data_IF_009159095562
#
_entry.id   IF_009159095562
#
_cell.length_a   1.000
_cell.length_b   1.000
_cell.length_c   1.000
_cell.angle_alpha   90.00
_cell.angle_beta   90.00
_cell.angle_gamma   90.00
#
_symmetry.space_group_name_H-M   'P 1'
#
loop_
_entity.id
_entity.type
_entity.pdbx_description
1 polymer ?
#
# COMPACT_ATOMS: atom_id res chain seq x y z
N UNK A 1 -15.76 -10.20 -17.79
CA UNK A 1 -15.64 -9.79 -16.29
C UNK A 1 -16.19 -10.61 -15.97
N UNK A 2 -15.54 -11.41 -14.68
CA UNK A 2 -15.93 -11.92 -13.56
C UNK A 2 -17.44 -11.44 -12.43
N UNK A 3 -18.03 -9.97 -12.20
CA UNK A 3 -18.86 -9.96 -11.68
C UNK A 3 -18.77 -8.49 -12.33
N UNK A 4 -19.67 -8.67 -13.31
CA UNK A 4 -20.02 -7.34 -14.31
C UNK A 4 -21.39 -7.27 -13.85
N UNK A 5 -22.11 -7.77 -13.63
CA UNK A 5 -23.36 -7.44 -12.87
C UNK A 5 -23.53 -6.48 -11.79
N UNK A 6 -22.00 -6.30 -10.79
CA UNK A 6 -22.18 -5.34 -9.81
C UNK A 6 -21.63 -3.97 -10.46
N UNK A 7 -21.28 -3.35 -11.93
CA UNK A 7 -21.43 -2.40 -12.51
C UNK A 7 -22.21 -2.30 -13.71
N UNK A 8 -23.25 -3.38 -14.40
CA UNK A 8 -24.10 -3.13 -15.31
C UNK A 8 -25.35 -3.72 -15.08
N UNK A 9 -26.13 -3.99 -15.17
CA UNK A 9 -27.47 -4.62 -15.37
C UNK A 9 -27.50 -5.41 -16.49
N UNK A 10 -27.65 -6.87 -16.22
CA UNK A 10 -27.56 -7.60 -17.23
C UNK A 10 -28.70 -7.57 -18.17
N UNK A 11 -28.61 -7.81 -19.48
CA UNK A 11 -30.01 -7.63 -19.91
C UNK A 11 -31.22 -8.48 -19.60
N UNK A 12 -32.54 -7.77 -20.10
CA UNK A 12 -33.66 -8.23 -19.21
C UNK A 12 -33.90 -8.39 -17.66
N UNK A 13 -32.86 -7.28 -17.03
CA UNK A 13 -32.54 -7.58 -15.23
C UNK A 13 -33.42 -5.91 -15.17
N UNK A 14 -34.05 -6.49 -14.19
CA UNK A 14 -34.92 -5.11 -13.51
C UNK A 14 -33.84 -4.52 -12.08
N UNK A 15 -33.15 -5.36 -11.55
CA UNK A 15 -32.71 -4.36 -10.65
C UNK A 15 -31.34 -3.53 -11.49
N UNK A 16 -31.36 -2.40 -10.79
CA UNK A 16 -30.05 -1.68 -11.23
C UNK A 16 -28.34 -2.28 -10.39
N UNK A 17 -27.26 -1.72 -11.17
CA UNK A 17 -25.95 -2.05 -11.35
C UNK A 17 -25.58 -1.49 -9.36
N UNK A 18 -25.21 -2.31 -8.73
CA UNK A 18 -24.82 -1.83 -7.35
C UNK A 18 -23.32 -0.75 -6.73
N UNK A 19 -22.95 -1.00 -7.98
CA UNK A 19 -21.34 -0.38 -8.02
C UNK A 19 -21.35 0.57 -9.53
N UNK A 20 -20.25 1.66 -8.85
CA UNK A 20 -19.78 2.39 -10.36
C UNK A 20 -18.30 2.15 -10.60
N UNK A 21 -17.63 1.63 -11.24
CA UNK A 21 -16.50 1.22 -11.82
C UNK A 21 -15.27 2.74 -11.65
N UNK A 22 -14.77 3.23 -11.24
CA UNK A 22 -13.69 3.86 -11.46
C UNK A 22 -12.18 3.63 -11.79
N UNK A 23 -11.84 4.05 -12.51
CA UNK A 23 -10.38 3.78 -13.08
C UNK A 23 -9.36 4.65 -12.19
N UNK A 24 -8.23 4.16 -11.86
CA UNK A 24 -7.12 4.44 -11.22
C UNK A 24 -6.09 4.93 -12.07
N UNK A 25 -5.12 5.65 -12.15
CA UNK A 25 -4.00 5.39 -12.65
C UNK A 25 -2.80 5.99 -12.02
N UNK A 26 -1.89 5.35 -11.75
CA UNK A 26 -0.41 5.82 -11.14
C UNK A 26 0.15 7.79 -11.87
N UNK A 27 0.46 8.19 -10.99
CA UNK A 27 0.29 9.63 -11.05
C UNK A 27 -0.43 10.62 -11.48
N UNK A 28 -1.85 9.97 -11.36
CA UNK A 28 -2.80 10.81 -11.47
C UNK A 28 -3.89 11.17 -10.27
N UNK A 29 -3.57 12.36 -9.78
CA UNK A 29 -4.28 12.86 -8.29
C UNK A 29 -5.33 12.14 -7.94
N UNK A 30 -6.45 11.41 -7.52
CA UNK A 30 -8.02 11.32 -7.12
C UNK A 30 -8.21 11.86 -5.88
N UNK A 31 -9.37 12.35 -5.81
CA UNK A 31 -9.79 12.85 -4.42
C UNK A 31 -11.28 11.90 -4.48
N UNK A 32 -11.63 11.23 -3.17
CA UNK A 32 -12.57 10.54 -2.61
C UNK A 32 -13.12 11.15 -1.80
N UNK A 33 -14.71 11.50 -2.36
CA UNK A 33 -15.52 12.48 -1.13
C UNK A 33 -16.22 11.90 -0.18
N UNK A 34 -16.23 12.06 0.72
CA UNK A 34 -17.20 10.99 2.26
C UNK A 34 -17.59 12.28 2.97
N UNK A 35 -18.43 11.91 3.99
CA UNK A 35 -19.00 12.76 5.48
C UNK A 35 -18.15 13.34 6.14
N UNK A 36 -17.04 12.76 6.16
CA UNK A 36 -15.61 13.37 7.04
C UNK A 36 -14.72 14.46 6.21
N UNK A 37 -15.08 14.89 4.95
CA UNK A 37 -14.40 15.49 4.25
C UNK A 37 -13.69 14.64 2.68
N UNK A 38 -13.13 15.36 2.00
CA UNK A 38 -12.52 14.85 1.00
C UNK A 38 -11.19 14.19 1.11
N UNK A 39 -10.57 13.22 0.77
CA UNK A 39 -9.14 12.47 0.81
C UNK A 39 -8.28 12.46 -0.51
N UNK A 40 -7.62 13.24 -0.49
CA UNK A 40 -6.95 13.31 -1.80
C UNK A 40 -5.51 12.28 -1.67
N UNK A 41 -5.61 10.81 -2.80
CA UNK A 41 -4.90 10.39 -2.86
C UNK A 41 -4.12 10.54 -3.96
N UNK A 42 -2.75 9.85 -4.13
CA UNK A 42 -1.83 10.00 -5.14
C UNK A 42 -1.35 8.67 -5.75
N UNK A 43 -2.11 7.82 -6.28
CA UNK A 43 -1.45 6.39 -6.76
C UNK A 43 -0.18 6.65 -7.39
N UNK A 44 0.59 5.44 -7.02
CA UNK A 44 1.77 5.44 -7.65
C UNK A 44 2.05 3.83 -8.25
N UNK A 45 2.65 3.56 -8.99
CA UNK A 45 2.92 1.94 -9.62
C UNK A 45 3.90 1.48 -8.68
N UNK A 46 3.35 0.30 -8.93
CA UNK A 46 4.31 -0.98 -7.94
C UNK A 46 4.61 -2.14 -8.98
N UNK A 47 5.76 -2.95 -8.80
CA UNK A 47 5.91 -4.15 -9.11
C UNK A 47 5.09 -4.75 -8.11
N UNK A 48 4.66 -6.24 -8.92
CA UNK A 48 4.09 -7.22 -7.94
C UNK A 48 3.90 -8.67 -8.64
N UNK A 49 5.58 -8.96 -8.63
CA UNK A 49 6.08 -10.39 -9.57
C UNK A 49 5.37 -10.15 -11.35
N UNK A 50 4.61 -10.84 -11.38
CA UNK A 50 4.01 -10.63 -13.11
C UNK A 50 3.41 -9.48 -13.13
N UNK A 51 2.25 -9.28 -12.02
CA UNK A 51 1.54 -8.30 -12.12
C UNK A 51 1.66 -7.08 -11.45
N UNK A 52 1.41 -5.77 -12.44
CA UNK A 52 1.59 -4.17 -11.44
C UNK A 52 0.28 -3.79 -10.41
N UNK A 53 1.02 -3.42 -9.33
CA UNK A 53 -0.22 -3.10 -7.92
C UNK A 53 -0.38 -1.97 -7.93
N UNK A 54 -0.73 -0.74 -7.31
CA UNK A 54 -0.69 0.77 -6.78
C UNK A 54 -0.54 0.92 -5.45
N UNK A 55 0.55 1.48 -5.23
CA UNK A 55 0.55 2.46 -3.86
C UNK A 55 -0.20 3.50 -4.00
N UNK A 56 -0.21 4.23 -2.63
CA UNK A 56 -1.04 5.13 -2.49
C UNK A 56 -0.08 6.38 -1.32
N UNK A 57 -0.11 7.45 -2.11
CA UNK A 57 0.30 8.39 -1.18
C UNK A 57 -1.05 9.98 -0.76
N UNK A 58 -0.93 9.61 0.79
CA UNK A 58 -1.93 10.55 1.75
C UNK A 58 -1.54 11.79 2.03
N UNK A 59 -1.02 13.26 1.58
CA UNK A 59 -0.09 14.11 2.23
C UNK A 59 1.23 13.64 2.57
N UNK A 60 1.36 13.00 3.41
CA UNK A 60 2.85 12.79 3.77
C UNK A 60 2.90 11.50 4.25
N UNK A 61 1.79 10.76 3.95
CA UNK A 61 1.82 9.39 3.97
C UNK A 61 2.08 8.28 3.55
N UNK A 62 2.66 7.69 2.86
CA UNK A 62 2.60 6.19 1.58
C UNK A 62 2.26 4.81 2.39
N UNK A 63 1.34 4.24 1.61
CA UNK A 63 1.28 2.94 1.55
C UNK A 63 1.67 2.07 0.14
N UNK A 64 2.25 1.00 1.12
CA UNK A 64 2.79 0.36 -0.17
C UNK A 64 2.77 -0.84 0.39
N UNK A 65 1.66 -1.69 -0.09
CA UNK A 65 1.14 -3.66 0.13
C UNK A 65 1.01 -3.85 -1.26
N UNK A 66 1.58 -5.40 -1.25
CA UNK A 66 1.74 -6.02 -2.53
C UNK A 66 2.43 -5.92 -3.75
N UNK A 67 4.32 -5.55 -3.07
CA UNK A 67 5.30 -5.29 -4.15
C UNK A 67 6.32 -6.12 -3.64
N UNK A 68 7.12 -5.90 -4.78
CA UNK A 68 8.11 -6.84 -5.16
C UNK A 68 9.50 -5.54 -5.43
N UNK A 69 8.54 -4.52 -5.33
CA UNK A 69 9.87 -3.55 -6.33
C UNK A 69 9.17 -2.21 -6.38
N UNK A 70 9.66 -0.80 -6.73
CA UNK A 70 9.29 0.24 -7.08
C UNK A 70 10.19 0.82 -8.51
N UNK A 71 9.30 1.03 -9.78
CA UNK A 71 10.01 1.96 -10.26
C UNK A 71 10.53 3.02 -9.85
N UNK A 72 11.10 3.50 -10.71
CA UNK A 72 12.34 4.49 -10.06
C UNK A 72 11.25 5.98 -10.41
N UNK A 73 10.31 6.28 -10.68
CA UNK A 73 9.34 7.38 -10.99
C UNK A 73 8.54 7.11 -9.91
N UNK A 74 8.61 5.35 -9.47
CA UNK A 74 7.17 5.56 -8.18
C UNK A 74 7.90 5.82 -6.68
N UNK A 75 9.17 5.85 -6.97
CA UNK A 75 10.09 6.14 -5.50
C UNK A 75 10.06 7.43 -5.36
N UNK A 76 10.34 8.42 -6.28
CA UNK A 76 9.94 9.88 -6.27
C UNK A 76 8.87 10.35 -5.62
N UNK A 77 7.53 9.60 -5.33
CA UNK A 77 6.14 9.76 -4.64
C UNK A 77 6.35 9.57 -3.47
N UNK A 78 7.16 8.77 -3.17
CA UNK A 78 7.36 8.41 -1.65
C UNK A 78 8.83 9.10 -0.54
N UNK A 79 9.20 10.22 -1.13
CA UNK A 79 10.07 10.97 -0.53
C UNK A 79 9.37 11.83 0.14
N UNK A 80 10.01 12.20 1.26
CA UNK A 80 9.36 13.41 2.35
C UNK A 80 8.86 12.68 3.42
N UNK A 81 8.36 11.22 3.31
CA UNK A 81 7.09 11.00 4.15
C UNK A 81 7.79 11.25 5.44
N UNK A 82 6.67 11.20 6.38
CA UNK A 82 6.22 11.26 7.40
C UNK A 82 5.88 9.82 8.17
N UNK A 83 5.34 8.81 7.43
CA UNK A 83 4.60 7.90 7.82
C UNK A 83 5.12 6.45 6.22
N UNK A 84 5.59 5.60 6.35
CA UNK A 84 5.37 4.56 5.02
C UNK A 84 5.02 3.31 5.74
N UNK A 85 3.93 2.96 5.51
CA UNK A 85 3.41 1.61 5.69
C UNK A 85 3.51 0.92 4.35
N UNK A 86 4.78 0.08 4.68
CA UNK A 86 5.08 -0.96 3.52
C UNK A 86 5.04 -2.44 4.41
N UNK A 87 4.90 -3.69 2.84
CA UNK A 87 4.81 -4.43 2.74
C UNK A 87 6.24 -4.99 3.12
N UNK A 88 6.18 -6.49 3.94
CA UNK A 88 7.34 -6.91 4.41
C UNK A 88 6.97 -8.57 5.07
N UNK A 89 6.57 -9.19 3.64
CA UNK A 89 5.80 -10.86 3.88
C UNK A 89 6.85 -11.21 4.62
N UNK A 90 8.19 -11.57 4.86
CA UNK A 90 8.69 -13.14 5.43
C UNK A 90 10.24 -12.20 5.84
N UNK A 91 11.27 -13.34 6.43
CA UNK A 91 12.38 -13.14 6.21
C UNK A 91 12.70 -13.75 4.47
N UNK A 92 12.55 -14.90 3.95
CA UNK A 92 13.14 -15.35 2.75
C UNK A 92 12.42 -14.28 2.00
N UNK A 93 13.23 -14.04 0.55
CA UNK A 93 12.86 -13.79 -0.32
C UNK A 93 11.36 -13.97 -1.41
N UNK A 94 10.43 -13.58 -1.89
CA UNK A 94 9.38 -13.63 -2.58
C UNK A 94 9.25 -13.33 -3.85
N UNK A 95 8.63 -13.64 -4.59
CA UNK A 95 8.76 -13.39 -6.23
C UNK A 95 7.92 -11.76 -6.45
N UNK A 96 6.68 -11.96 -5.43
CA UNK A 96 6.08 -10.64 -5.66
C UNK A 96 6.07 -9.50 -4.38
N UNK A 97 6.27 -9.90 -3.47
CA UNK A 97 6.27 -9.37 -1.76
C UNK A 97 7.73 -9.26 -1.43
N UNK A 98 8.09 -8.19 -0.99
CA UNK A 98 8.98 -7.74 -0.20
C UNK A 98 9.62 -8.68 1.13
N UNK A 99 10.54 -8.96 0.79
CA UNK A 99 10.88 -10.01 1.99
C UNK A 99 11.43 -8.69 3.15
N UNK A 100 11.48 -9.17 4.41
CA UNK A 100 12.20 -8.09 5.86
C UNK A 100 13.49 -7.27 5.42
N UNK A 101 14.05 -7.53 4.49
CA UNK A 101 15.10 -6.70 4.35
C UNK A 101 15.42 -6.18 2.91
N UNK A 102 14.72 -6.70 2.06
CA UNK A 102 14.14 -5.34 0.98
C UNK A 102 13.34 -4.21 1.14
N UNK A 103 12.09 -4.60 2.36
CA UNK A 103 11.71 -3.22 2.96
C UNK A 103 12.66 -2.23 3.59
N UNK A 104 13.66 -2.77 4.36
CA UNK A 104 14.97 -2.29 5.39
C UNK A 104 15.43 -1.41 4.56
N UNK A 105 16.24 -2.40 3.48
CA UNK A 105 16.72 -1.43 2.24
C UNK A 105 15.85 -0.32 1.54
N UNK A 106 14.77 -0.35 1.39
CA UNK A 106 14.28 0.62 0.63
C UNK A 106 13.90 2.04 1.75
N UNK A 107 13.66 1.18 3.35
CA UNK A 107 13.53 2.59 4.40
C UNK A 107 14.40 3.10 4.51
N UNK A 108 15.85 2.55 4.39
CA UNK A 108 17.41 3.06 4.51
C UNK A 108 17.21 4.22 3.51
N UNK A 109 16.74 3.71 2.36
CA UNK A 109 16.95 4.62 0.78
C UNK A 109 16.08 5.59 1.05
N UNK A 110 14.82 5.55 1.14
CA UNK A 110 13.72 6.96 1.17
C UNK A 110 13.65 7.53 2.07
N UNK A 111 14.02 7.45 3.69
CA UNK A 111 14.02 7.91 5.19
C UNK A 111 12.94 8.18 5.26
N UNK A 112 11.74 7.40 5.66
CA UNK A 112 10.27 8.26 6.14
C UNK A 112 10.79 8.39 7.77
N UNK A 113 10.12 9.32 8.31
CA UNK A 113 10.67 9.72 9.87
C UNK A 113 10.09 8.09 10.12
N UNK A 114 9.11 7.79 10.05
CA UNK A 114 8.13 6.29 10.62
C UNK A 114 8.18 5.22 9.71
N UNK A 115 8.54 4.36 9.77
CA UNK A 115 7.73 3.27 8.89
C UNK A 115 7.20 2.13 10.09
N UNK A 116 6.06 1.24 9.25
CA UNK A 116 5.18 0.28 9.60
C UNK A 116 5.53 -0.72 8.85
N UNK A 117 5.46 -2.00 9.05
CA UNK A 117 5.96 -3.47 8.39
C UNK A 117 4.35 -3.83 8.51
N UNK A 118 3.70 -4.06 7.13
CA UNK A 118 2.88 -4.87 6.97
C UNK A 118 2.78 -6.07 6.39
N UNK A 119 1.51 -7.11 6.32
CA UNK A 119 1.07 -7.99 5.79
C UNK A 119 2.15 -9.02 5.70
N UNK A 120 2.16 -9.21 7.27
CA UNK A 120 3.51 -9.86 7.92
C UNK A 120 3.18 -11.55 7.84
N UNK A 121 4.13 -12.42 7.51
CA UNK A 121 3.38 -13.39 7.74
C UNK A 121 3.88 -14.05 8.97
N UNK A 122 3.27 -15.16 9.36
CA UNK A 122 3.58 -16.07 10.73
C UNK A 122 4.91 -16.65 11.09
N UNK A 123 6.12 -16.21 9.81
CA UNK A 123 7.41 -16.90 10.46
C UNK A 123 7.93 -15.48 10.89
N UNK A 124 7.57 -14.22 11.03
CA UNK A 124 7.80 -13.03 11.21
C UNK A 124 7.24 -12.62 12.90
N UNK A 125 7.69 -13.18 13.84
CA UNK A 125 6.90 -13.29 15.06
C UNK A 125 7.23 -12.01 15.46
N UNK A 126 6.08 -11.19 16.25
CA UNK A 126 5.74 -9.94 16.23
C UNK A 126 6.69 -8.95 17.24
N UNK A 127 7.53 -9.80 18.45
CA UNK A 127 8.22 -9.40 19.66
C UNK A 127 9.56 -9.53 19.03
N UNK A 128 10.06 -10.63 18.54
CA UNK A 128 11.08 -10.78 18.16
C UNK A 128 11.35 -9.44 17.05
N UNK A 129 10.52 -9.36 16.05
CA UNK A 129 10.59 -8.52 15.12
C UNK A 129 10.98 -6.91 15.78
N UNK A 130 10.20 -7.19 16.47
CA UNK A 130 10.52 -5.21 17.49
C UNK A 130 11.77 -4.83 17.69
N UNK A 131 12.71 -6.38 17.96
CA UNK A 131 13.70 -5.93 18.57
C UNK A 131 14.63 -6.48 17.53
N UNK A 132 13.89 -6.45 16.39
CA UNK A 132 15.53 -6.74 14.96
C UNK A 132 15.38 -5.31 14.03
N UNK A 133 14.45 -4.77 13.86
CA UNK A 133 14.09 -3.24 13.37
C UNK A 133 15.04 -2.27 13.67
N UNK A 134 15.11 -1.48 12.77
CA UNK A 134 15.57 -0.03 13.62
C UNK A 134 14.81 0.70 14.12
N UNK A 135 14.88 1.67 15.03
CA UNK A 135 13.71 2.58 16.17
C UNK A 135 12.77 3.20 15.20
N UNK A 136 13.08 3.57 13.99
CA UNK A 136 12.09 4.30 13.51
C UNK A 136 11.05 3.33 12.53
N UNK A 137 11.22 2.06 12.65
CA UNK A 137 10.93 0.57 12.31
C UNK A 137 10.12 0.05 13.40
N UNK A 138 8.49 -0.62 12.74
CA UNK A 138 8.02 -1.26 13.57
C UNK A 138 6.96 -2.12 12.73
N UNK A 139 6.45 -3.22 13.41
CA UNK A 139 5.79 -4.02 12.73
C UNK A 139 4.53 -3.44 13.30
N UNK A 140 3.13 -4.13 12.31
CA UNK A 140 1.93 -3.68 12.41
C UNK A 140 1.27 -4.56 12.94
N UNK A 141 -0.04 -4.41 13.64
CA UNK A 141 -0.75 -5.07 14.08
C UNK A 141 -2.57 -4.57 14.15
N UNK A 142 -3.25 -5.52 14.17
CA UNK A 142 -4.78 -5.30 13.83
C UNK A 142 -4.90 -4.45 14.59
N UNK A 143 -5.47 -3.42 14.28
CA UNK A 143 -6.35 -2.16 15.49
C UNK A 143 -5.12 -0.59 15.79
N UNK A 144 -4.37 -1.15 15.36
CA UNK A 144 -3.07 0.17 15.18
C UNK A 144 -3.72 1.39 14.28
N UNK A 145 -3.36 2.13 15.41
CA UNK A 145 -4.01 3.58 14.90
C UNK A 145 -3.18 4.72 14.54
N UNK A 146 -2.59 5.61 14.22
CA UNK A 146 -2.14 6.65 13.97
C UNK A 146 -2.83 7.67 13.48
N UNK A 147 -1.79 8.81 13.44
CA UNK A 147 -2.54 10.49 13.01
C UNK A 147 -1.55 10.75 11.70
N UNK A 148 -2.37 11.14 10.80
CA UNK A 148 -1.55 11.90 9.85
C UNK A 148 -1.74 13.37 10.00
N UNK A 149 -1.00 14.17 9.93
CA UNK A 149 -0.67 15.60 10.02
C UNK A 149 -0.78 15.94 8.62
#
# INVERSE_FOLDING_TARGET
MRFGYCFASPPGSEYPPILRQHRLRAGEKVVIEGKGGPIAALPFAQEHGDIPSLGFRFGNVGYSCDLSGLPAGSAQALTGLDLWIVDALRYRPHPSHFSLADALSWIERLKPKRAILTNLHSDLDYEKLRTEVPPNVEPGFDGMSFNAE
#
